data_IF_366134182445
#
_entry.id   IF_366134182445
#
_cell.length_a   1.000
_cell.length_b   1.000
_cell.length_c   1.000
_cell.angle_alpha   90.00
_cell.angle_beta   90.00
_cell.angle_gamma   90.00
#
_symmetry.space_group_name_H-M   'P 1'
#
loop_
_entity.id
_entity.type
_entity.pdbx_description
1 polymer ?
#
# COMPACT_ATOMS: atom_id res chain seq x y z
N UNK A 1 2.93 -5.66 4.47
CA UNK A 1 2.37 -5.92 3.06
C UNK A 1 0.59 -5.29 3.09
N UNK A 2 0.09 -5.79 3.85
CA UNK A 2 -1.38 -5.97 4.06
C UNK A 2 -1.35 -3.79 4.87
N UNK A 3 -0.91 -3.89 5.85
CA UNK A 3 -0.96 -2.92 6.42
C UNK A 3 -0.78 -1.48 5.33
N UNK A 4 0.24 -1.27 4.47
CA UNK A 4 0.40 -0.56 3.60
C UNK A 4 -0.59 -0.13 2.51
N UNK A 5 -0.93 -2.01 2.59
CA UNK A 5 -2.01 -1.87 0.96
C UNK A 5 -3.40 -1.47 1.43
N UNK A 6 -3.72 -1.55 2.68
CA UNK A 6 -5.38 -0.96 3.30
C UNK A 6 -4.97 0.47 3.89
N UNK A 7 -4.01 0.92 4.50
CA UNK A 7 -4.15 2.01 5.54
C UNK A 7 -2.83 2.79 5.11
N UNK A 8 -1.81 2.92 4.98
CA UNK A 8 -0.90 3.40 5.15
C UNK A 8 -0.08 4.13 4.11
N UNK A 9 -0.32 3.57 2.70
CA UNK A 9 -0.52 4.07 1.76
C UNK A 9 -1.67 4.72 1.06
N UNK A 10 -2.83 4.46 1.28
CA UNK A 10 -4.02 5.50 1.39
C UNK A 10 -3.80 6.52 2.17
N UNK A 11 -3.81 6.32 3.21
CA UNK A 11 -3.23 7.85 3.83
C UNK A 11 -2.61 8.56 3.55
N UNK A 12 -1.45 8.40 2.73
CA UNK A 12 -0.63 9.08 2.27
C UNK A 12 -1.15 9.77 1.26
N UNK A 13 -1.38 9.06 0.42
CA UNK A 13 -2.12 9.48 -0.81
C UNK A 13 -3.50 10.75 -0.59
N UNK A 14 -4.64 10.53 1.04
CA UNK A 14 -5.24 11.82 1.17
C UNK A 14 -4.59 12.76 1.44
N UNK A 15 -3.53 12.26 2.34
CA UNK A 15 -2.78 13.53 2.91
C UNK A 15 -2.01 14.57 2.07
N UNK A 16 -2.01 13.71 0.90
CA UNK A 16 -0.94 14.45 -0.23
C UNK A 16 -2.28 15.19 -1.16
N UNK A 17 -3.34 14.39 -1.08
CA UNK A 17 -4.53 15.61 -1.87
C UNK A 17 -4.86 16.50 -1.70
N UNK A 18 -5.18 16.23 -0.19
CA UNK A 18 -5.92 17.38 0.80
C UNK A 18 -5.17 18.40 0.62
N UNK A 19 -3.59 18.32 0.89
CA UNK A 19 -2.23 19.39 1.08
C UNK A 19 -2.32 20.27 -0.40
N UNK A 20 -2.11 19.17 -1.42
CA UNK A 20 -2.16 19.80 -2.99
C UNK A 20 -3.21 20.96 -3.30
N UNK A 21 -4.94 20.69 -2.65
CA UNK A 21 -5.66 21.84 -2.71
C UNK A 21 -5.94 22.75 -1.74
N UNK A 22 -4.85 22.86 -0.44
CA UNK A 22 -4.96 24.07 0.35
C UNK A 22 -5.34 23.57 1.33
N UNK A 23 -5.21 22.22 1.84
CA UNK A 23 -6.10 21.83 2.79
C UNK A 23 -4.82 21.93 4.43
N UNK A 24 -4.94 22.60 5.43
CA UNK A 24 -3.88 22.49 6.52
C UNK A 24 -3.89 21.19 6.89
N UNK A 25 -2.67 20.52 6.59
CA UNK A 25 -2.94 18.90 6.48
C UNK A 25 -1.79 18.38 7.90
N UNK A 26 -1.98 18.18 8.62
CA UNK A 26 -1.27 17.33 9.42
C UNK A 26 -0.93 15.56 9.68
N UNK A 27 0.34 15.40 9.53
CA UNK A 27 0.52 13.82 9.91
C UNK A 27 1.05 13.04 10.88
N UNK A 28 0.72 11.84 11.00
CA UNK A 28 1.05 11.53 12.47
C UNK A 28 1.63 10.05 11.96
N UNK A 29 2.25 9.80 12.60
CA UNK A 29 2.95 7.84 12.72
C UNK A 29 3.26 7.68 14.47
N UNK A 30 2.01 6.88 14.79
CA UNK A 30 2.65 6.50 16.08
C UNK A 30 3.30 4.80 16.27
N UNK A 31 3.80 5.10 17.04
CA UNK A 31 5.23 3.77 16.79
C UNK A 31 5.22 3.41 18.22
N UNK A 32 4.46 3.69 19.93
CA UNK A 32 4.39 3.44 21.00
C UNK A 32 3.78 1.88 20.73
N UNK A 33 4.23 1.22 21.40
CA UNK A 33 3.52 -0.18 21.94
C UNK A 33 3.13 -0.16 23.62
N UNK A 34 2.04 0.29 23.58
CA UNK A 34 1.37 0.06 25.44
C UNK A 34 1.98 -1.50 25.79
N UNK A 35 2.33 -0.56 27.29
CA UNK A 35 2.84 -1.56 28.42
C UNK A 35 1.43 -2.40 28.67
N UNK A 36 -0.04 -2.16 28.44
CA UNK A 36 -1.04 -3.07 28.65
C UNK A 36 -2.10 -4.11 27.47
N UNK A 37 -0.46 -3.76 26.25
CA UNK A 37 -1.02 -4.32 25.00
C UNK A 37 -0.75 -5.86 25.99
N UNK A 38 -1.98 -6.96 25.30
CA UNK A 38 -2.26 -8.04 25.59
C UNK A 38 -1.43 -9.50 24.60
N UNK A 39 -1.67 -8.16 23.35
CA UNK A 39 -1.06 -9.63 22.20
C UNK A 39 0.53 -9.44 22.49
N UNK A 40 0.62 -11.06 21.66
CA UNK A 40 2.27 -11.45 21.43
C UNK A 40 3.25 -10.17 20.91
N UNK A 41 4.45 -9.94 21.60
CA UNK A 41 5.45 -8.81 21.09
C UNK A 41 5.95 -8.64 19.55
N UNK A 42 5.76 -10.22 18.90
CA UNK A 42 6.19 -10.11 17.31
C UNK A 42 5.27 -9.19 16.49
N UNK A 43 3.68 -8.92 17.30
CA UNK A 43 2.73 -8.11 16.65
C UNK A 43 2.98 -6.44 16.69
N UNK A 44 3.95 -6.08 17.29
CA UNK A 44 4.27 -4.81 17.51
C UNK A 44 3.25 -3.72 18.06
N UNK A 45 3.05 -2.33 17.10
CA UNK A 45 2.26 -1.80 17.40
C UNK A 45 0.69 -2.10 16.52
N UNK A 46 -0.34 -2.23 17.25
CA UNK A 46 -1.71 -2.44 16.12
C UNK A 46 -2.72 -1.69 16.09
N UNK A 47 -3.14 -2.19 14.90
CA UNK A 47 -3.91 -1.20 14.44
C UNK A 47 -5.46 -0.30 15.71
N UNK A 48 -5.69 0.89 15.75
CA UNK A 48 -6.32 1.50 16.41
C UNK A 48 -6.00 1.70 18.10
N UNK A 49 -4.47 1.06 18.26
CA UNK A 49 -4.43 0.88 19.85
C UNK A 49 -3.59 2.36 20.13
N UNK A 50 -4.01 3.51 19.30
CA UNK A 50 -3.69 4.80 19.66
C UNK A 50 -4.83 5.55 19.76
N UNK A 51 -5.85 4.38 20.19
CA UNK A 51 -7.00 4.89 20.49
C UNK A 51 -7.23 4.88 22.47
N UNK A 52 -6.90 4.39 22.76
CA UNK A 52 -6.38 4.55 24.29
C UNK A 52 -6.17 5.63 24.45
N UNK A 53 -4.84 6.12 23.87
CA UNK A 53 -4.42 6.88 24.35
C UNK A 53 -4.96 8.60 23.71
N UNK A 54 -5.94 8.77 22.79
CA UNK A 54 -7.11 9.82 22.16
C UNK A 54 -7.49 9.99 23.35
N UNK A 55 -8.32 8.45 23.98
CA UNK A 55 -9.57 8.91 25.14
C UNK A 55 -8.73 8.99 26.39
N UNK A 56 -7.76 8.91 26.57
CA UNK A 56 -7.58 8.94 28.23
C UNK A 56 -7.13 7.77 28.67
N UNK A 57 -7.24 6.40 28.26
CA UNK A 57 -7.55 5.10 29.10
C UNK A 57 -6.16 5.23 30.25
N UNK A 58 -4.95 6.06 29.59
CA UNK A 58 -3.72 6.07 30.85
C UNK A 58 -4.51 6.35 32.15
N UNK A 59 -5.08 7.25 32.13
CA UNK A 59 -6.05 7.92 33.44
C UNK A 59 -6.69 7.12 34.11
N UNK A 60 -7.16 6.03 33.56
CA UNK A 60 -7.99 5.13 34.66
C UNK A 60 -7.50 4.32 35.01
N UNK A 61 -6.53 4.78 35.83
CA UNK A 61 -5.48 3.94 37.44
C UNK A 61 -6.36 2.74 37.83
N UNK A 62 -8.10 3.01 37.86
CA UNK A 62 -8.72 1.65 38.76
C UNK A 62 -9.10 0.71 37.95
N UNK A 63 -8.52 0.73 36.52
CA UNK A 63 -8.52 -0.52 35.23
C UNK A 63 -7.17 -0.90 34.86
N UNK A 64 -6.57 0.32 34.82
CA UNK A 64 -5.24 0.09 33.87
C UNK A 64 -3.92 0.49 34.48
N UNK A 65 -2.92 -0.50 34.17
CA UNK A 65 -1.34 0.15 34.73
C UNK A 65 -0.43 0.61 33.82
N UNK A 66 -0.36 1.89 33.05
CA UNK A 66 -0.24 2.66 32.71
C UNK A 66 1.29 3.41 33.46
N UNK A 67 2.06 3.69 32.35
CA UNK A 67 3.70 3.40 32.90
C UNK A 67 3.42 5.02 32.70
N UNK A 68 4.31 6.22 33.76
CA UNK A 68 4.27 7.48 33.56
C UNK A 68 4.52 8.36 31.95
N UNK A 69 5.22 8.01 31.49
CA UNK A 69 5.55 8.12 30.15
C UNK A 69 4.73 8.04 29.32
N UNK A 70 3.47 7.12 29.41
CA UNK A 70 2.72 6.63 28.63
C UNK A 70 1.67 7.46 29.16
N UNK A 71 1.11 8.14 30.13
CA UNK A 71 0.32 9.12 30.60
C UNK A 71 -0.08 10.33 29.96
N UNK A 72 1.93 10.93 30.05
CA UNK A 72 2.35 11.65 29.16
C UNK A 72 1.70 12.14 27.48
N UNK A 73 2.59 10.96 26.97
CA UNK A 73 1.92 10.64 25.56
C UNK A 73 0.55 10.45 25.42
N UNK A 74 -0.28 10.36 26.44
CA UNK A 74 -2.10 10.50 26.32
C UNK A 74 -1.92 11.52 26.55
N UNK A 75 -1.43 12.70 27.20
CA UNK A 75 -1.69 14.10 27.08
C UNK A 75 -1.23 14.95 26.49
N UNK A 76 -0.53 14.34 25.26
CA UNK A 76 0.44 14.88 24.12
C UNK A 76 -1.10 14.74 22.98
N UNK A 77 -1.09 13.47 22.90
CA UNK A 77 -2.07 12.87 22.01
C UNK A 77 -3.07 13.97 22.16
N UNK A 78 -4.04 14.09 23.86
CA UNK A 78 -5.47 14.69 23.87
C UNK A 78 -4.94 16.06 23.64
N UNK A 79 -4.01 16.46 24.02
CA UNK A 79 -3.36 18.16 23.53
C UNK A 79 -3.88 18.50 21.80
N UNK A 80 -3.11 18.06 21.01
CA UNK A 80 -2.72 18.08 19.82
C UNK A 80 -4.41 17.73 18.95
N UNK A 81 -5.36 17.18 19.59
CA UNK A 81 -6.38 16.75 19.58
C UNK A 81 -7.03 18.04 19.76
N UNK A 82 -7.32 18.41 20.72
CA UNK A 82 -8.21 19.35 21.09
C UNK A 82 -7.92 20.64 20.76
N UNK A 83 -6.62 20.50 20.24
CA UNK A 83 -5.74 22.27 19.43
C UNK A 83 -6.53 22.03 18.08
N UNK A 84 -6.12 21.36 17.48
CA UNK A 84 -6.54 20.47 15.84
C UNK A 84 -7.87 21.03 15.73
N UNK A 85 -9.15 20.59 16.98
CA UNK A 85 -10.68 20.61 17.07
C UNK A 85 -10.90 22.09 17.29
N UNK A 86 -9.74 22.55 17.98
CA UNK A 86 -10.51 24.11 18.54
C UNK A 86 -10.23 25.38 16.92
N UNK A 87 -8.99 24.87 16.69
CA UNK A 87 -8.23 26.10 15.86
C UNK A 87 -7.85 25.42 14.54
N UNK A 88 -7.51 24.38 14.24
CA UNK A 88 -7.52 24.03 12.70
C UNK A 88 -5.69 23.89 13.32
N UNK A 89 -5.36 24.38 13.86
CA UNK A 89 -3.77 23.37 14.22
C UNK A 89 -3.54 23.12 15.19
N UNK A 90 -2.60 21.98 14.99
CA UNK A 90 -2.81 20.70 16.12
C UNK A 90 -1.69 21.22 17.84
N UNK A 91 -0.53 22.74 17.09
CA UNK A 91 0.08 22.89 18.23
C UNK A 91 -0.52 24.09 18.74
N UNK A 92 -1.38 25.24 18.00
CA UNK A 92 -1.75 26.11 18.93
C UNK A 92 -2.76 25.75 20.26
N UNK A 93 -2.49 26.33 21.18
CA UNK A 93 -3.11 26.28 22.97
C UNK A 93 -4.21 27.35 23.15
N UNK A 94 -5.16 26.60 23.95
CA UNK A 94 -6.78 27.89 23.49
C UNK A 94 -5.77 28.87 24.93
N UNK A 95 -4.83 29.27 25.31
CA UNK A 95 -3.89 30.37 25.86
C UNK A 95 -3.01 31.35 24.91
N UNK A 96 -3.20 30.74 23.74
CA UNK A 96 -2.88 31.52 22.42
C UNK A 96 -1.31 31.16 22.24
N UNK A 97 -0.64 30.11 23.57
CA UNK A 97 0.59 29.42 23.73
C UNK A 97 0.87 28.40 22.45
N UNK A 98 2.15 27.98 22.34
CA UNK A 98 2.35 26.97 21.47
C UNK A 98 2.85 25.59 21.77
N UNK A 99 2.44 24.77 21.51
CA UNK A 99 3.00 23.31 21.98
C UNK A 99 5.10 23.68 22.02
N UNK A 100 5.09 22.78 23.11
CA UNK A 100 6.77 22.68 22.72
C UNK A 100 7.77 22.03 22.14
N UNK A 101 6.71 20.52 21.78
CA UNK A 101 6.93 20.07 20.48
C UNK A 101 6.06 20.43 19.46
N UNK A 102 7.11 20.97 18.06
CA UNK A 102 5.68 21.37 16.78
C UNK A 102 5.91 20.46 16.23
N UNK A 103 4.85 20.09 15.92
CA UNK A 103 4.20 19.00 14.74
C UNK A 103 3.59 19.93 13.35
N UNK A 104 5.13 19.89 12.42
CA UNK A 104 5.09 20.35 11.22
C UNK A 104 3.90 20.08 10.61
N UNK A 105 3.18 21.26 9.47
CA UNK A 105 2.23 20.82 8.51
C UNK A 105 3.06 20.53 7.53
N UNK A 106 2.07 18.85 6.83
CA UNK A 106 2.15 18.06 6.16
C UNK A 106 2.08 18.84 4.49
N UNK A 107 3.16 18.64 3.66
CA UNK A 107 2.87 19.14 2.64
C UNK A 107 3.64 18.41 1.27
N UNK A 108 3.04 18.68 0.02
CA UNK A 108 3.62 17.55 -1.16
C UNK A 108 5.25 18.08 -0.91
N UNK A 109 6.37 18.79 -0.65
CA UNK A 109 7.56 18.65 -0.80
C UNK A 109 8.23 18.22 0.22
N UNK A 110 7.78 18.23 1.65
CA UNK A 110 8.53 17.48 2.66
C UNK A 110 8.00 16.20 2.87
N UNK A 111 6.67 16.52 3.38
CA UNK A 111 5.59 15.13 3.83
C UNK A 111 5.89 14.87 5.33
N UNK A 112 6.24 16.22 5.85
CA UNK A 112 6.48 15.72 7.19
C UNK A 112 5.62 14.91 7.94
N UNK A 113 5.79 14.00 9.26
CA UNK A 113 5.35 13.64 10.23
C UNK A 113 5.81 13.75 11.70
N UNK A 114 4.57 13.98 12.91
CA UNK A 114 4.77 13.50 13.74
C UNK A 114 4.72 12.56 14.15
N UNK A 115 6.06 11.68 14.51
CA UNK A 115 6.44 10.62 15.22
C UNK A 115 5.81 10.47 16.75
N UNK A 116 4.25 9.81 16.94
CA UNK A 116 4.34 9.86 18.14
C UNK A 116 4.38 8.82 19.10
N UNK A 117 5.84 8.62 20.11
CA UNK A 117 5.95 7.72 20.97
C UNK A 117 6.52 8.61 22.34
N UNK A 118 7.01 7.68 23.16
CA UNK A 118 7.32 8.23 24.19
C UNK A 118 8.60 8.61 24.45
N UNK A 119 8.93 9.51 25.73
CA UNK A 119 10.11 10.09 25.84
C UNK A 119 11.47 9.24 25.42
N UNK A 120 11.24 8.52 26.18
CA UNK A 120 11.88 7.19 26.16
C UNK A 120 12.43 6.81 25.09
N UNK A 121 11.89 6.36 23.86
CA UNK A 121 12.18 5.83 22.40
C UNK A 121 13.04 7.19 21.60
N UNK A 122 12.37 8.60 22.21
CA UNK A 122 13.59 9.26 21.78
C UNK A 122 14.61 9.36 21.81
N UNK A 123 15.00 9.16 23.00
CA UNK A 123 15.94 9.18 23.70
C UNK A 123 17.43 8.39 23.14
N UNK A 124 16.53 7.13 22.55
CA UNK A 124 17.10 5.50 22.31
C UNK A 124 16.53 6.05 20.79
N UNK A 125 17.02 7.08 19.79
CA UNK A 125 17.37 7.07 18.21
C UNK A 125 15.60 7.36 17.81
N UNK A 126 14.55 7.37 18.09
CA UNK A 126 13.43 7.37 17.33
C UNK A 126 13.52 9.08 17.23
N UNK A 127 13.38 9.46 15.93
CA UNK A 127 13.31 10.85 15.30
C UNK A 127 11.22 11.36 15.40
N UNK A 128 11.80 12.45 16.20
CA UNK A 128 9.93 13.69 16.61
C UNK A 128 9.44 14.00 15.01
N UNK A 129 10.16 14.28 14.28
CA UNK A 129 10.00 14.21 12.96
C UNK A 129 10.47 13.26 12.28
N UNK A 130 9.33 12.60 11.13
CA UNK A 130 9.91 11.66 10.28
C UNK A 130 9.13 12.55 8.72
N UNK A 131 9.66 12.01 7.63
CA UNK A 131 9.37 12.26 6.29
C UNK A 131 8.49 11.18 5.73
N UNK A 132 7.21 11.23 5.22
CA UNK A 132 6.59 10.68 4.57
C UNK A 132 6.61 8.57 4.65
N UNK A 133 6.07 7.94 5.80
CA UNK A 133 6.47 7.35 6.39
C UNK A 133 6.00 5.70 4.87
N UNK A 134 7.09 5.28 4.59
CA UNK A 134 6.75 4.31 3.68
C UNK A 134 6.79 4.12 2.69
N UNK A 135 6.95 5.73 1.90
CA UNK A 135 7.36 5.96 0.91
C UNK A 135 7.59 5.24 -0.36
N UNK A 136 8.80 4.21 -0.36
CA UNK A 136 9.22 3.40 -1.13
C UNK A 136 8.45 1.51 -1.18
N UNK A 137 7.82 1.77 -0.58
CA UNK A 137 6.74 0.68 -0.38
C UNK A 137 5.55 1.51 -0.96
N UNK A 138 4.90 2.36 -0.76
CA UNK A 138 3.63 3.26 -1.17
C UNK A 138 3.72 3.51 -2.65
N UNK A 139 5.18 3.71 -2.88
CA UNK A 139 5.50 3.77 -4.98
C UNK A 139 5.47 2.60 -5.56
N UNK A 140 5.43 1.06 -4.87
CA UNK A 140 5.65 0.07 -4.92
C UNK A 140 4.16 -0.27 -5.58
N UNK A 141 3.15 -0.19 -3.97
CA UNK A 141 1.58 -0.45 -4.47
C UNK A 141 0.87 1.02 -5.55
N UNK A 142 1.14 1.53 -5.14
CA UNK A 142 0.68 2.60 -6.19
C UNK A 142 0.86 3.16 -7.49
N UNK A 143 2.35 3.00 -7.97
CA UNK A 143 2.75 2.88 -9.40
C UNK A 143 3.17 1.63 -9.77
N UNK A 144 4.16 0.62 -9.31
CA UNK A 144 4.31 -0.75 -9.78
C UNK A 144 3.51 -1.53 -10.32
N UNK A 145 2.70 -2.29 -9.03
CA UNK A 145 1.51 -3.05 -9.03
C UNK A 145 0.16 -2.77 -10.18
N UNK A 146 -0.48 -1.47 -10.12
CA UNK A 146 -0.78 -1.35 -11.44
C UNK A 146 -0.30 -1.31 -12.97
N UNK A 147 0.93 -0.94 -13.07
CA UNK A 147 1.50 -0.51 -13.99
C UNK A 147 1.98 -2.55 -14.35
N UNK A 148 2.33 -3.18 -14.02
CA UNK A 148 2.72 -4.60 -13.69
C UNK A 148 1.37 -5.47 -14.34
N UNK A 149 0.04 -4.82 -13.24
CA UNK A 149 -1.25 -5.53 -13.90
C UNK A 149 -1.80 -5.39 -15.03
N UNK A 150 -2.15 -4.19 -15.88
CA UNK A 150 -2.31 -3.35 -16.98
C UNK A 150 -1.10 -4.23 -17.86
N UNK A 151 -0.09 -4.45 -17.97
CA UNK A 151 0.86 -5.50 -19.00
C UNK A 151 0.67 -6.65 -18.87
N UNK A 152 0.26 -7.40 -17.56
CA UNK A 152 0.26 -8.96 -17.54
C UNK A 152 -0.93 -9.49 -18.24
N UNK A 153 -2.33 -8.64 -17.46
CA UNK A 153 -3.71 -8.63 -18.43
C UNK A 153 -3.71 -8.87 -20.25
N UNK A 154 -2.82 -7.76 -20.41
CA UNK A 154 -2.18 -7.98 -22.28
C UNK A 154 -1.64 -9.21 -22.84
N UNK A 155 -1.14 -9.39 -21.72
CA UNK A 155 -0.37 -10.86 -22.14
C UNK A 155 -1.02 -12.46 -21.94
N UNK A 156 -2.37 -11.89 -20.60
CA UNK A 156 -2.83 -12.85 -20.49
C UNK A 156 -3.86 -13.59 -21.84
N UNK A 157 -4.72 -12.11 -22.31
CA UNK A 157 -5.56 -12.28 -23.16
C UNK A 157 -4.81 -12.96 -24.83
N UNK A 158 -3.79 -12.40 -24.97
CA UNK A 158 -2.97 -12.54 -26.11
C UNK A 158 -2.99 -14.33 -25.84
N UNK A 159 -2.13 -14.89 -25.00
CA UNK A 159 -1.89 -15.98 -24.80
C UNK A 159 -2.88 -16.95 -25.00
N UNK A 160 -4.03 -16.43 -24.23
CA UNK A 160 -5.19 -17.05 -24.07
C UNK A 160 -6.02 -17.18 -25.80
N UNK A 161 -6.08 -16.28 -26.30
CA UNK A 161 -6.12 -16.73 -28.33
C UNK A 161 -5.27 -17.19 -28.86
N UNK A 162 -4.16 -16.88 -28.26
CA UNK A 162 -2.93 -17.50 -29.20
C UNK A 162 -3.24 -19.28 -29.07
N UNK A 163 -3.22 -19.62 -27.74
CA UNK A 163 -3.66 -21.16 -27.30
C UNK A 163 -4.75 -21.39 -27.88
N UNK A 164 -5.89 -21.21 -27.99
CA UNK A 164 -7.23 -21.86 -28.45
C UNK A 164 -7.03 -21.91 -30.31
N UNK A 165 -6.14 -20.78 -30.85
CA UNK A 165 -5.91 -21.05 -32.18
C UNK A 165 -4.76 -21.90 -32.75
N UNK A 166 -3.89 -22.24 -31.70
CA UNK A 166 -3.42 -23.24 -31.84
C UNK A 166 -3.30 -24.97 -31.72
N UNK A 167 -4.52 -24.90 -30.94
CA UNK A 167 -5.27 -25.72 -30.67
C UNK A 167 -6.08 -26.41 -32.40
N UNK A 168 -6.45 -25.31 -32.22
CA UNK A 168 -7.83 -25.76 -33.53
C UNK A 168 -6.68 -25.71 -34.57
N UNK A 169 -5.89 -25.14 -34.88
CA UNK A 169 -4.78 -25.62 -35.86
C UNK A 169 -4.23 -27.00 -35.76
N UNK A 170 -3.76 -27.38 -34.34
CA UNK A 170 -3.10 -28.58 -33.97
C UNK A 170 -4.59 -29.74 -34.45
N UNK A 171 -5.54 -29.46 -34.34
CA UNK A 171 -6.74 -30.62 -34.14
C UNK A 171 -7.59 -31.14 -35.72
N UNK A 172 -7.79 -29.75 -36.06
CA UNK A 172 -8.60 -29.56 -37.51
C UNK A 172 -7.44 -29.09 -38.59
N UNK A 173 -6.49 -28.17 -38.87
CA UNK A 173 -6.07 -27.71 -40.01
C UNK A 173 -4.96 -28.82 -40.52
N UNK A 174 -4.07 -28.68 -39.47
CA UNK A 174 -3.04 -29.69 -39.90
C UNK A 174 -3.19 -31.01 -39.82
N UNK A 175 -4.42 -31.49 -39.51
CA UNK A 175 -4.87 -33.05 -39.83
C UNK A 175 -5.42 -32.67 -40.91
N UNK A 176 -7.01 -31.80 -41.74
CA UNK A 176 -6.87 -31.43 -42.88
C UNK A 176 -5.79 -31.51 -43.87
N UNK A 177 -5.04 -30.65 -43.63
CA UNK A 177 -4.09 -29.98 -44.57
C UNK A 177 -2.95 -31.48 -44.55
N UNK A 178 -2.89 -32.43 -43.92
CA UNK A 178 -1.89 -33.49 -44.14
C UNK A 178 -2.90 -34.23 -44.96
N UNK A 179 -4.10 -34.22 -44.66
CA UNK A 179 -5.06 -35.63 -45.43
C UNK A 179 -4.99 -34.82 -47.23
N UNK A 180 -5.58 -33.79 -47.51
CA UNK A 180 -5.12 -33.46 -48.81
C UNK A 180 -3.64 -33.52 -49.00
N UNK A 181 -2.69 -33.53 -48.35
CA UNK A 181 -1.21 -33.11 -48.87
C UNK A 181 -1.21 -34.48 -49.57
N UNK A 182 -1.48 -35.56 -48.93
CA UNK A 182 -1.49 -37.50 -49.51
C UNK A 182 -2.12 -37.20 -50.41
N UNK A 183 -3.45 -36.41 -50.29
CA UNK A 183 -3.67 -36.66 -51.60
C UNK A 183 -3.07 -36.42 -52.84
N UNK A 184 -2.91 -35.01 -52.53
CA UNK A 184 -2.05 -34.16 -53.91
C UNK A 184 -1.17 -35.26 -53.91
N UNK A 185 0.16 -35.51 -53.62
CA UNK A 185 1.22 -36.34 -53.60
C UNK A 185 0.80 -37.60 -54.44
N UNK A 186 -0.58 -38.52 -54.30
CA UNK A 186 -0.92 -39.88 -55.01
C UNK A 186 -1.34 -39.41 -56.78
N UNK A 187 -2.15 -38.22 -56.54
CA UNK A 187 -2.96 -37.41 -57.68
C UNK A 187 -1.59 -37.12 -58.55
N UNK A 188 -0.42 -36.67 -58.07
CA UNK A 188 0.99 -36.38 -58.84
C UNK A 188 1.46 -37.94 -59.24
N UNK A 189 1.52 -38.76 -58.62
CA UNK A 189 2.25 -40.11 -58.63
C UNK A 189 1.48 -40.63 -60.01
N UNK A 190 0.07 -40.58 -60.13
CA UNK A 190 -1.14 -41.03 -61.22
C UNK A 190 -0.64 -40.04 -62.27
N UNK A 191 -0.59 -38.90 -61.98
CA UNK A 191 -0.23 -38.38 -63.91
C UNK A 191 1.13 -37.98 -64.04
N UNK A 192 2.08 -38.80 -63.09
CA UNK A 192 3.53 -39.18 -64.01
C UNK A 192 3.48 -40.62 -64.66
N UNK A 193 2.60 -41.46 -63.59
CA UNK A 193 2.76 -42.89 -64.37
C UNK A 193 1.97 -42.95 -66.11
N UNK A 194 0.59 -41.72 -65.97
CA UNK A 194 0.15 -41.82 -67.23
C UNK A 194 0.80 -41.06 -67.88
N UNK A 195 2.02 -40.49 -67.85
CA UNK A 195 2.59 -39.50 -68.92
C UNK A 195 3.59 -40.54 -69.36
N UNK A 196 3.91 -41.91 -68.49
CA UNK A 196 5.62 -42.67 -68.58
C UNK A 196 4.64 -44.33 -70.03
N UNK A 197 3.15 -43.90 -69.73
CA UNK A 197 2.45 -44.78 -70.25
C UNK A 197 1.86 -44.84 -71.68
N UNK A 198 1.97 -43.71 -72.25
CA UNK A 198 1.88 -42.89 -73.59
C UNK A 198 3.34 -42.74 -74.57
N UNK A 199 3.93 -43.82 -74.15
CA UNK A 199 5.26 -44.28 -75.28
C UNK A 199 5.42 -45.55 -75.60
#
# INVERSE_FOLDING_TARGET
MLGDYLFTCNVNEMALAHSEHGGDTYYYYFTHRASMQTWPDWMGVLHGYEINFIFGEPYNTARFQYSKEEKELSSRFMRYWANFARTGDPNKNPDGTYTVDTWPPYNAQSMEYMNLTVESDYSTGSKRIGSGPRRKQCAFWKNVVPSLLSVSADIGESFIRWKKQMDVWQNEYITDWQYHFEQYKKYQTYRHMDLDSCT
#
